data_IF_333307285633
#
_entry.id   IF_333307285633
#
_cell.length_a   1.000
_cell.length_b   1.000
_cell.length_c   1.000
_cell.angle_alpha   90.00
_cell.angle_beta   90.00
_cell.angle_gamma   90.00
#
_symmetry.space_group_name_H-M   'P 1'
#
loop_
_entity.id
_entity.type
_entity.pdbx_description
1 polymer ?
#
# COMPACT_ATOMS: atom_id res chain seq x y z
N UNK A 1 22.43 13.32 -20.88
CA UNK A 1 21.60 13.29 -19.41
C UNK A 1 21.48 11.75 -19.06
N UNK A 2 22.12 11.10 -17.82
CA UNK A 2 21.40 10.31 -17.41
C UNK A 2 19.57 10.46 -16.48
N UNK A 3 18.96 10.53 -17.16
CA UNK A 3 17.80 10.83 -16.41
C UNK A 3 17.67 10.22 -14.79
N UNK A 4 17.10 10.59 -14.02
CA UNK A 4 18.16 10.17 -12.58
C UNK A 4 16.16 9.17 -12.44
N UNK A 5 16.85 8.04 -11.90
CA UNK A 5 15.26 7.02 -11.58
C UNK A 5 14.94 7.15 -10.64
N UNK A 6 13.18 7.51 -10.45
CA UNK A 6 12.23 7.35 -9.45
C UNK A 6 12.79 6.99 -8.17
N UNK A 7 12.63 7.35 -7.24
CA UNK A 7 12.49 6.86 -6.03
C UNK A 7 11.30 6.25 -5.52
N UNK A 8 10.88 4.77 -5.38
CA UNK A 8 9.91 4.15 -4.68
C UNK A 8 9.83 4.37 -3.04
N UNK A 9 9.00 4.73 -2.50
CA UNK A 9 8.89 4.72 -0.69
C UNK A 9 7.76 3.37 -0.95
N UNK A 10 8.20 3.01 0.14
CA UNK A 10 7.22 1.74 0.89
C UNK A 10 7.00 2.03 1.93
N UNK A 11 5.55 2.28 2.42
CA UNK A 11 4.93 2.05 3.98
C UNK A 11 4.58 0.88 3.70
N UNK A 12 5.78 -0.27 5.03
CA UNK A 12 5.66 -1.71 5.50
C UNK A 12 5.60 -1.77 6.84
N UNK A 13 6.06 -3.35 6.67
CA UNK A 13 6.13 -4.03 8.65
C UNK A 13 4.98 -4.34 8.97
N UNK A 14 3.86 -3.95 8.21
CA UNK A 14 2.35 -4.52 8.25
C UNK A 14 1.74 -5.68 7.57
N UNK A 15 2.75 -6.89 7.44
CA UNK A 15 3.59 -7.46 7.78
C UNK A 15 4.98 -7.89 7.28
N UNK A 16 5.72 -7.74 8.08
CA UNK A 16 7.42 -7.51 7.48
C UNK A 16 7.62 -8.42 6.57
N UNK A 17 7.34 -9.49 6.74
CA UNK A 17 7.83 -10.90 6.02
C UNK A 17 6.91 -10.32 4.27
N UNK A 18 5.92 -9.78 3.92
CA UNK A 18 5.15 -9.63 3.20
C UNK A 18 5.48 -8.27 2.75
N UNK A 19 6.71 -7.46 3.61
CA UNK A 19 7.26 -6.07 2.83
C UNK A 19 8.50 -6.37 2.40
N UNK A 20 9.42 -7.63 3.05
CA UNK A 20 10.15 -8.31 2.57
C UNK A 20 10.09 -8.86 1.27
N UNK A 21 8.94 -9.63 0.74
CA UNK A 21 8.58 -10.54 -0.46
C UNK A 21 8.36 -9.13 -1.76
N UNK A 22 7.66 -8.55 -1.09
CA UNK A 22 7.14 -7.40 -2.10
C UNK A 22 8.28 -6.27 -2.64
N UNK A 23 9.56 -6.00 -1.82
CA UNK A 23 10.86 -5.55 -1.92
C UNK A 23 11.47 -6.65 -3.12
N UNK A 24 11.39 -7.56 -2.65
CA UNK A 24 11.89 -9.04 -3.80
C UNK A 24 11.45 -8.74 -5.27
N UNK A 25 10.20 -8.60 -5.17
CA UNK A 25 9.19 -9.35 -6.26
C UNK A 25 9.91 -7.54 -6.70
N UNK A 26 10.27 -6.66 -6.86
CA UNK A 26 10.51 -5.32 -7.32
C UNK A 26 11.29 -5.47 -8.53
N UNK A 27 12.32 -6.50 -8.02
CA UNK A 27 13.54 -7.15 -8.47
C UNK A 27 13.34 -7.85 -9.18
N UNK A 28 12.83 -8.95 -8.62
CA UNK A 28 12.85 -10.39 -9.41
C UNK A 28 11.73 -10.38 -10.62
N UNK A 29 10.75 -9.83 -10.82
CA UNK A 29 9.78 -9.38 -11.95
C UNK A 29 9.67 -8.21 -12.40
N UNK A 30 10.88 -7.10 -12.68
CA UNK A 30 11.02 -6.03 -13.68
C UNK A 30 10.90 -6.55 -15.11
N UNK A 31 10.33 -6.78 -16.18
CA UNK A 31 10.77 -6.95 -17.23
C UNK A 31 11.52 -6.05 -18.02
N UNK A 32 11.51 -4.92 -17.65
CA UNK A 32 12.30 -3.67 -17.97
C UNK A 32 13.67 -3.79 -17.66
N UNK A 33 14.43 -4.41 -16.54
CA UNK A 33 15.77 -4.02 -15.61
C UNK A 33 16.19 -5.36 -16.75
N UNK A 34 17.40 -4.94 -18.00
CA UNK A 34 18.45 -5.54 -18.13
C UNK A 34 19.67 -5.67 -17.42
N UNK A 35 20.17 -4.79 -16.72
CA UNK A 35 21.10 -4.39 -15.81
C UNK A 35 20.94 -4.28 -14.40
N UNK A 36 21.53 -4.84 -13.14
CA UNK A 36 21.34 -4.02 -11.98
C UNK A 36 21.32 -2.62 -11.62
N UNK A 37 22.08 -2.06 -12.43
CA UNK A 37 22.17 -0.01 -12.71
C UNK A 37 20.71 0.51 -12.96
N UNK A 38 19.63 -0.28 -13.49
CA UNK A 38 18.80 0.01 -13.97
C UNK A 38 17.22 -0.06 -13.38
N UNK A 39 17.94 -0.94 -12.03
CA UNK A 39 16.72 -1.20 -11.07
C UNK A 39 16.69 0.04 -10.96
N UNK A 40 15.19 0.16 -9.75
CA UNK A 40 14.51 1.07 -9.54
C UNK A 40 15.09 1.29 -7.56
N UNK A 41 15.18 2.52 -7.27
CA UNK A 41 15.53 3.11 -5.98
C UNK A 41 14.39 2.95 -5.03
N UNK A 42 15.12 2.56 -4.01
CA UNK A 42 13.39 2.03 -3.31
C UNK A 42 14.27 2.27 -1.87
N UNK A 43 13.18 3.30 -1.37
CA UNK A 43 13.28 3.17 0.47
C UNK A 43 11.79 2.85 0.96
N UNK A 44 12.37 1.74 2.17
CA UNK A 44 11.71 1.17 2.74
C UNK A 44 11.53 1.43 4.10
N UNK A 45 10.27 2.06 4.65
CA UNK A 45 10.30 2.28 6.14
C UNK A 45 9.20 0.73 6.57
N UNK A 46 9.43 0.10 7.64
CA UNK A 46 9.46 -1.27 7.85
C UNK A 46 8.97 -1.26 9.61
N UNK A 47 7.82 -0.68 9.58
CA UNK A 47 7.43 -0.92 11.15
C UNK A 47 6.75 -2.06 11.58
N UNK A 48 7.23 -3.28 11.67
CA UNK A 48 6.35 -4.61 12.53
C UNK A 48 5.39 -3.73 14.12
N UNK A 49 5.95 -2.93 14.41
CA UNK A 49 5.07 -2.12 15.63
C UNK A 49 4.66 -1.18 15.26
N UNK A 50 4.45 -0.69 14.08
CA UNK A 50 2.56 0.08 13.77
C UNK A 50 1.58 -0.69 14.41
N UNK A 51 0.50 0.30 15.01
CA UNK A 51 -0.77 -0.26 15.52
C UNK A 51 -1.67 -1.15 14.83
N UNK A 52 -2.29 -2.05 15.87
CA UNK A 52 -3.01 -3.28 15.14
C UNK A 52 -4.06 -2.32 14.21
N UNK A 53 -4.23 -2.71 13.43
CA UNK A 53 -4.82 -2.45 11.96
C UNK A 53 -6.20 -2.77 12.19
N UNK A 54 -6.73 -4.04 12.70
CA UNK A 54 -7.71 -4.75 12.66
C UNK A 54 -8.37 -4.37 14.56
N UNK A 55 -7.13 -4.41 15.37
CA UNK A 55 -7.68 -4.47 16.80
C UNK A 55 -8.06 -2.44 16.82
N UNK A 56 -7.45 -1.89 16.30
CA UNK A 56 -7.90 -0.51 15.82
C UNK A 56 -9.49 -0.10 15.69
N UNK A 57 -9.63 -1.28 14.66
CA UNK A 57 -10.84 -0.77 14.07
C UNK A 57 -12.17 -1.43 15.15
N UNK A 58 -12.10 -2.86 15.79
CA UNK A 58 -12.64 -3.56 16.66
C UNK A 58 -12.82 -2.57 17.95
N UNK A 59 -11.73 -1.82 18.47
CA UNK A 59 -11.86 -1.33 19.38
C UNK A 59 -12.68 0.27 19.22
N UNK A 60 -12.76 0.85 18.47
CA UNK A 60 -12.71 2.49 17.79
C UNK A 60 -11.82 3.33 17.64
N UNK A 61 -10.55 2.75 18.07
CA UNK A 61 -9.10 3.34 18.02
C UNK A 61 -8.38 3.58 16.99
N UNK A 62 -9.23 3.88 16.31
CA UNK A 62 -8.59 3.94 14.45
C UNK A 62 -7.43 5.28 15.00
N UNK A 63 -7.99 6.28 15.32
CA UNK A 63 -6.98 7.51 15.59
C UNK A 63 -5.69 7.53 15.64
N UNK A 64 -5.18 6.36 16.46
CA UNK A 64 -3.80 6.48 17.15
C UNK A 64 -2.72 5.56 15.58
N UNK A 65 -3.88 4.85 14.34
CA UNK A 65 -3.23 4.26 13.40
C UNK A 65 -3.03 5.08 12.13
N UNK A 66 -4.09 6.10 12.47
CA UNK A 66 -4.11 7.03 11.21
C UNK A 66 -3.17 7.87 11.56
N UNK A 67 -2.82 8.23 12.53
CA UNK A 67 -1.63 9.31 13.11
C UNK A 67 -0.50 8.89 12.67
N UNK A 68 -0.48 7.20 12.66
CA UNK A 68 1.03 6.78 12.27
C UNK A 68 1.30 6.92 10.59
N UNK A 69 -0.09 6.66 9.91
CA UNK A 69 0.33 6.72 8.76
C UNK A 69 0.64 8.18 8.26
N UNK A 70 -0.11 9.38 8.27
CA UNK A 70 -0.46 10.69 8.27
C UNK A 70 1.45 10.50 8.61
N UNK A 71 2.02 10.46 9.51
CA UNK A 71 3.36 10.69 9.75
C UNK A 71 4.21 10.32 9.08
N UNK A 72 4.14 8.97 8.57
CA UNK A 72 5.39 8.52 7.79
C UNK A 72 5.13 8.89 6.26
N UNK A 73 3.61 9.30 6.26
CA UNK A 73 3.43 10.04 4.20
C UNK A 73 3.92 10.63 4.22
N UNK A 74 4.22 11.80 5.71
CA UNK A 74 5.02 13.21 5.56
C UNK A 74 6.24 12.72 5.40
N UNK A 75 7.02 12.15 6.03
CA UNK A 75 8.26 11.28 5.95
C UNK A 75 8.87 10.92 4.32
N UNK A 76 7.91 10.15 3.82
CA UNK A 76 7.81 9.16 2.67
C UNK A 76 8.03 10.13 1.39
N UNK A 77 7.03 11.34 1.49
CA UNK A 77 6.98 12.21 0.68
C UNK A 77 8.17 13.53 0.41
N UNK A 78 8.57 13.64 1.27
CA UNK A 78 10.24 14.03 1.27
C UNK A 78 11.15 13.79 0.73
N UNK A 79 11.39 12.22 0.49
CA UNK A 79 12.32 11.20 0.11
C UNK A 79 12.10 10.69 -1.11
N UNK A 80 10.83 10.41 -1.82
CA UNK A 80 10.44 9.52 -2.71
C UNK A 80 9.64 9.99 -3.46
N UNK A 81 9.51 9.67 -5.00
CA UNK A 81 8.79 10.01 -6.07
C UNK A 81 7.26 9.87 -6.26
N UNK A 82 7.13 8.50 -5.56
CA UNK A 82 5.96 7.97 -5.37
C UNK A 82 5.90 6.87 -4.43
N UNK A 83 4.89 6.39 -3.76
CA UNK A 83 4.70 5.64 -2.64
C UNK A 83 3.94 4.46 -2.62
N UNK A 84 3.94 3.90 -2.03
CA UNK A 84 3.77 2.46 -1.85
C UNK A 84 3.22 2.06 -0.23
N UNK A 85 2.13 1.71 0.18
CA UNK A 85 1.59 1.02 1.31
C UNK A 85 1.05 -0.53 1.18
N UNK A 86 2.18 -1.11 1.73
CA UNK A 86 2.11 -2.69 1.70
C UNK A 86 1.20 -2.82 2.65
N UNK A 87 -0.16 -2.72 2.82
CA UNK A 87 -0.89 -3.10 3.82
C UNK A 87 -2.63 -2.54 2.97
N UNK A 88 -3.18 -3.47 2.68
CA UNK A 88 -4.68 -3.62 1.71
C UNK A 88 -5.30 -2.87 3.19
N UNK A 89 -5.68 -3.38 4.52
CA UNK A 89 -6.39 -3.03 5.61
C UNK A 89 -5.87 -1.44 5.78
N UNK A 90 -4.48 -1.15 6.03
CA UNK A 90 -4.33 0.51 6.40
C UNK A 90 -4.45 1.81 5.23
N UNK A 91 -5.64 0.86 3.65
CA UNK A 91 -5.85 2.10 3.24
C UNK A 91 -7.14 2.23 3.60
N UNK A 92 -7.99 1.84 4.86
CA UNK A 92 -8.97 2.61 5.45
C UNK A 92 -8.48 4.07 6.37
N UNK A 93 -7.79 4.28 6.41
CA UNK A 93 -6.99 5.35 6.82
C UNK A 93 -7.09 6.62 5.75
N UNK A 94 -6.52 6.51 4.70
CA UNK A 94 -6.53 7.46 3.50
C UNK A 94 -7.98 8.82 3.35
N UNK A 95 -8.99 8.30 3.52
CA UNK A 95 -10.35 9.22 3.83
C UNK A 95 -9.46 10.47 4.92
N UNK A 96 -8.77 10.05 5.65
CA UNK A 96 -8.60 10.85 6.73
C UNK A 96 -7.22 11.39 6.51
N UNK A 97 -6.43 10.90 5.87
CA UNK A 97 -5.01 12.02 5.42
C UNK A 97 -5.90 13.38 4.64
N UNK A 98 -4.91 14.61 5.24
CA UNK A 98 -4.84 15.23 4.13
C UNK A 98 -3.98 14.97 2.84
N UNK A 99 -5.08 15.15 1.61
CA UNK A 99 -4.80 14.93 0.05
C UNK A 99 -3.51 15.10 -0.33
N UNK A 100 -2.88 16.05 0.15
CA UNK A 100 -1.57 16.56 -0.43
C UNK A 100 -0.06 15.65 0.07
N UNK A 101 -0.69 14.90 1.01
CA UNK A 101 0.22 13.92 1.51
C UNK A 101 -0.31 12.00 0.31
N UNK A 102 -1.24 12.38 0.01
CA UNK A 102 -1.76 11.23 -0.81
C UNK A 102 -1.33 11.35 -2.07
N UNK A 103 -1.51 12.18 -2.91
CA UNK A 103 -0.83 12.63 -3.82
C UNK A 103 0.29 11.68 -4.63
N UNK A 104 0.96 11.47 -4.00
CA UNK A 104 1.85 10.33 -4.90
C UNK A 104 1.77 8.66 -4.56
N UNK A 105 0.68 8.46 -3.83
CA UNK A 105 0.35 7.18 -3.28
C UNK A 105 0.04 6.54 -4.63
N UNK A 106 0.64 5.41 -5.19
CA UNK A 106 0.09 4.08 -5.68
C UNK A 106 -0.71 3.79 -5.04
N UNK A 107 -2.18 3.32 -4.87
CA UNK A 107 -3.02 2.54 -4.35
C UNK A 107 -3.38 1.52 -5.22
N UNK A 108 -2.92 0.15 -3.77
CA UNK A 108 -3.29 -1.19 -3.88
C UNK A 108 -4.75 -1.55 -4.30
N UNK A 109 -5.81 -1.30 -3.47
CA UNK A 109 -7.22 -0.91 -3.50
C UNK A 109 -7.55 -0.53 -5.10
N UNK A 110 -6.99 0.97 -5.42
CA UNK A 110 -7.53 1.22 -6.51
C UNK A 110 -7.01 0.34 -7.79
N UNK A 111 -5.88 -0.21 -7.92
CA UNK A 111 -4.84 -1.13 -8.85
C UNK A 111 -5.96 -2.97 -8.85
N UNK A 112 -5.99 -3.48 -7.71
CA UNK A 112 -6.75 -4.39 -7.50
C UNK A 112 -8.48 -4.54 -7.84
N UNK A 113 -8.98 -3.40 -8.04
CA UNK A 113 -10.72 -3.09 -8.62
C UNK A 113 -11.01 -3.06 -9.94
N UNK A 114 -9.31 -2.30 -10.46
CA UNK A 114 -9.01 -1.89 -11.99
C UNK A 114 -8.78 -3.14 -13.21
N UNK A 115 -7.78 -4.40 -11.76
CA UNK A 115 -7.85 -5.77 -12.64
C UNK A 115 -9.25 -6.45 -12.07
N UNK A 116 -9.94 -6.73 -11.20
CA UNK A 116 -11.38 -7.13 -11.08
C UNK A 116 -12.52 -6.69 -11.89
N UNK A 117 -12.18 -5.37 -12.87
CA UNK A 117 -13.09 -5.09 -13.80
C UNK A 117 -12.86 -5.74 -14.56
N UNK A 118 -11.99 -5.88 -15.00
CA UNK A 118 -11.72 -6.90 -16.61
C UNK A 118 -11.94 -8.29 -16.29
N UNK A 119 -12.12 -8.73 -15.20
CA UNK A 119 -12.82 -10.20 -14.67
C UNK A 119 -14.22 -10.19 -14.83
N UNK A 120 -14.48 -11.29 -15.65
CA UNK A 120 -16.07 -11.06 -16.27
C UNK A 120 -16.66 -12.43 -15.63
N UNK A 121 -15.63 -12.90 -14.43
CA UNK A 121 -16.02 -14.09 -13.82
C UNK A 121 -16.28 -13.94 -11.50
N UNK A 122 -17.12 -14.75 -11.78
CA UNK A 122 -17.55 -14.16 -9.79
C UNK A 122 -16.22 -14.47 -9.38
N UNK A 123 -15.96 -13.45 -8.70
CA UNK A 123 -14.65 -12.77 -7.53
C UNK A 123 -15.15 -13.39 -6.35
N UNK A 124 -14.20 -14.53 -5.46
CA UNK A 124 -14.35 -14.43 -4.04
C UNK A 124 -13.43 -13.63 -3.58
N UNK A 125 -13.66 -12.68 -2.50
CA UNK A 125 -12.73 -12.11 -1.52
C UNK A 125 -12.10 -12.90 -0.70
N UNK A 126 -10.92 -12.98 -0.13
CA UNK A 126 -10.52 -13.64 0.79
C UNK A 126 -8.93 -12.33 1.47
N UNK A 127 -9.81 -12.07 2.66
CA UNK A 127 -9.31 -10.97 3.37
C UNK A 127 -9.22 -10.70 4.83
N UNK A 128 -8.49 -10.04 5.56
CA UNK A 128 -8.92 -9.85 6.72
C UNK A 128 -9.98 -9.51 7.30
N UNK A 129 -10.61 -9.59 8.59
CA UNK A 129 -11.58 -8.81 9.06
C UNK A 129 -11.54 -7.42 9.35
N UNK A 130 -10.83 -6.48 9.27
CA UNK A 130 -11.05 -5.29 8.99
C UNK A 130 -10.72 -4.51 7.48
N UNK A 131 -10.17 -5.65 6.91
CA UNK A 131 -10.67 -5.26 5.43
C UNK A 131 -11.93 -5.38 4.86
N UNK A 132 -12.84 -6.43 5.34
CA UNK A 132 -13.96 -6.49 5.50
C UNK A 132 -15.12 -5.92 5.96
N UNK A 133 -14.64 -5.35 7.10
CA UNK A 133 -15.59 -4.71 7.89
C UNK A 133 -15.40 -3.05 7.08
N UNK A 134 -14.39 -2.24 6.60
CA UNK A 134 -14.25 -1.50 6.41
C UNK A 134 -14.34 -1.24 4.21
N UNK A 135 -14.78 -2.00 4.18
CA UNK A 135 -15.79 -2.66 2.65
C UNK A 135 -14.40 -2.22 1.75
N UNK A 136 -12.84 -2.97 1.58
CA UNK A 136 -12.03 -1.29 0.89
C UNK A 136 -12.12 -2.08 -0.37
N UNK A 137 -13.03 -3.19 -0.87
CA UNK A 137 -12.86 -4.37 -2.37
C UNK A 137 -13.72 -3.99 -2.76
N UNK A 138 -15.68 -3.48 -1.69
CA UNK A 138 -17.22 -3.80 -2.40
C UNK A 138 -17.18 -3.27 -3.24
N UNK A 139 -16.74 -1.89 -3.62
CA UNK A 139 -17.36 -1.20 -4.30
C UNK A 139 -17.15 -1.96 -6.10
N UNK A 140 -15.71 -2.46 -5.99
CA UNK A 140 -15.48 -3.22 -7.22
C UNK A 140 -16.32 -4.65 -7.50
N UNK A 141 -16.64 -5.07 -6.36
CA UNK A 141 -17.28 -6.54 -6.38
C UNK A 141 -18.78 -6.50 -6.39
N UNK A 142 -19.60 -7.18 -7.60
CA UNK A 142 -20.86 -7.55 -7.78
C UNK A 142 -20.59 -8.57 -6.36
N UNK A 143 -21.32 -8.54 -5.31
CA UNK A 143 -21.96 -9.18 -4.17
C UNK A 143 -23.17 -10.34 -4.95
N UNK A 144 -22.80 -11.33 -5.00
CA UNK A 144 -23.53 -12.11 -5.32
C UNK A 144 -24.65 -12.47 -4.34
#
# INVERSE_FOLDING_TARGET
>A
MKTKLPILGVLGGMGPVVTAEFLKSIYEYNPFIDKEQESPNVIVFSFPSAPDRTGSIDSGKEREFIDFIEVNLEHLNKLADCIVIGCCTAHYALPQIPENLTDKLISLIKIADQELQEYNEPTLLLASTGTYQKKLFQEGCTTA
#
